data_IF_830330824415
#
_entry.id   IF_830330824415
#
_cell.length_a   1.000
_cell.length_b   1.000
_cell.length_c   1.000
_cell.angle_alpha   90.00
_cell.angle_beta   90.00
_cell.angle_gamma   90.00
#
_symmetry.space_group_name_H-M   'P 1'
#
loop_
_entity.id
_entity.type
_entity.pdbx_description
1 polymer ?
#
# COMPACT_ATOMS: atom_id res chain seq x y z
N UNK A 1 -9.17 26.40 -11.98
CA UNK A 1 -8.58 25.09 -12.09
C UNK A 1 -7.66 24.61 -11.16
N UNK A 2 -7.69 23.23 -11.18
CA UNK A 2 -6.59 22.72 -10.47
C UNK A 2 -5.35 22.20 -11.18
N UNK A 3 -4.27 23.15 -10.28
CA UNK A 3 -3.36 23.67 -11.25
C UNK A 3 -2.31 22.39 -11.98
N UNK A 4 -1.76 21.85 -13.18
CA UNK A 4 -1.50 21.08 -14.08
C UNK A 4 -0.23 20.39 -13.47
N UNK A 5 -0.08 19.57 -12.32
CA UNK A 5 0.74 18.59 -12.10
C UNK A 5 0.04 17.78 -10.71
N UNK A 6 -1.31 17.61 -10.86
CA UNK A 6 -2.03 17.09 -9.98
C UNK A 6 -2.21 15.57 -10.06
N UNK A 7 -1.51 14.20 -10.24
CA UNK A 7 -1.65 13.25 -10.27
C UNK A 7 -0.76 12.50 -9.59
N UNK A 8 -0.92 12.08 -8.54
CA UNK A 8 0.08 11.41 -7.40
C UNK A 8 -0.46 9.89 -7.46
N UNK A 9 0.15 9.14 -8.04
CA UNK A 9 -0.31 7.55 -7.75
C UNK A 9 0.99 6.65 -7.57
N UNK A 10 0.91 6.57 -6.29
CA UNK A 10 2.05 5.52 -6.40
C UNK A 10 1.74 4.58 -6.46
N UNK A 11 2.78 3.92 -7.74
CA UNK A 11 2.85 2.44 -7.59
C UNK A 11 3.35 1.57 -6.66
N UNK A 12 2.75 0.72 -5.95
CA UNK A 12 3.65 -0.53 -4.62
C UNK A 12 3.29 -2.00 -5.50
N UNK A 13 4.23 -2.41 -5.50
CA UNK A 13 4.52 -4.07 -6.17
C UNK A 13 5.14 -4.33 -4.46
N UNK A 14 4.60 -5.76 -4.13
CA UNK A 14 5.31 -6.77 -3.23
C UNK A 14 3.69 -7.48 -3.02
N UNK A 15 4.22 -8.64 -1.75
CA UNK A 15 3.57 -9.99 -1.89
C UNK A 15 2.67 -9.35 -0.71
N UNK A 16 1.70 -10.38 -1.26
CA UNK A 16 0.12 -9.75 0.44
C UNK A 16 0.85 -11.12 1.23
N UNK A 17 1.01 -10.84 2.43
CA UNK A 17 1.74 -11.39 3.73
C UNK A 17 0.28 -11.92 4.65
N UNK A 18 -0.61 -10.84 4.91
CA UNK A 18 -1.70 -11.03 5.62
C UNK A 18 -3.33 -10.23 5.51
N UNK A 19 -4.07 -10.42 5.79
CA UNK A 19 -5.01 -9.98 5.36
C UNK A 19 -6.36 -9.79 6.65
N UNK A 20 -7.30 -9.07 7.66
CA UNK A 20 -7.64 -8.85 8.27
C UNK A 20 -9.29 -8.59 8.21
N UNK A 21 -9.23 -9.33 8.31
CA UNK A 21 -11.27 -9.01 7.80
C UNK A 21 -12.21 -8.53 8.92
N UNK A 22 -12.29 -7.38 8.84
CA UNK A 22 -13.03 -6.56 9.55
C UNK A 22 -14.54 -5.70 9.30
N UNK A 23 -14.64 -6.25 7.96
CA UNK A 23 -15.79 -4.88 7.32
C UNK A 23 -15.39 -3.66 6.85
N UNK A 24 -15.91 -2.27 7.08
CA UNK A 24 -14.51 -1.24 6.65
C UNK A 24 -13.65 -1.07 7.16
N UNK A 25 -13.22 -1.57 8.37
CA UNK A 25 -11.89 -1.77 8.83
C UNK A 25 -11.15 -3.17 8.36
N UNK A 26 -11.02 -3.65 7.29
CA UNK A 26 -10.80 -4.29 6.61
C UNK A 26 -8.74 -3.88 6.41
N UNK A 27 -8.15 -5.00 6.61
CA UNK A 27 -6.48 -4.38 6.01
C UNK A 27 -5.92 -5.31 5.68
N UNK A 28 -4.90 -4.59 4.51
CA UNK A 28 -4.05 -5.73 4.13
C UNK A 28 -2.38 -5.45 5.11
N UNK A 29 -1.94 -6.15 4.59
CA UNK A 29 -0.24 -6.22 4.70
C UNK A 29 0.87 -6.27 3.85
N UNK A 30 1.48 -5.85 3.42
CA UNK A 30 2.56 -5.77 2.08
C UNK A 30 3.65 -5.94 2.50
N UNK A 31 4.00 -7.16 2.47
CA UNK A 31 5.50 -7.47 2.16
C UNK A 31 6.55 -6.57 0.93
N UNK A 32 7.28 -5.94 1.09
CA UNK A 32 8.35 -5.89 -0.35
C UNK A 32 9.53 -5.29 0.18
N UNK A 33 11.07 -5.37 -0.88
CA UNK A 33 12.25 -5.21 -1.08
C UNK A 33 12.42 -3.79 -1.36
N UNK A 34 12.58 -2.91 -0.95
CA UNK A 34 13.28 -1.18 -1.47
C UNK A 34 14.61 -1.06 -0.83
N UNK A 35 15.32 -0.50 -1.93
CA UNK A 35 16.84 -0.23 -1.55
C UNK A 35 17.56 -1.42 -1.09
N UNK A 36 17.33 -2.85 -1.01
CA UNK A 36 17.57 -3.53 -0.12
C UNK A 36 17.40 -4.08 1.17
N UNK A 37 16.56 -3.47 1.61
CA UNK A 37 15.84 -3.64 2.93
C UNK A 37 14.24 -3.75 2.74
N UNK A 38 14.04 -5.05 3.83
CA UNK A 38 12.75 -5.60 3.97
C UNK A 38 11.68 -4.38 4.14
N UNK A 39 10.92 -4.01 3.93
CA UNK A 39 9.79 -3.76 4.11
C UNK A 39 8.32 -4.08 4.51
N UNK A 40 7.50 -3.75 5.46
CA UNK A 40 5.85 -4.27 5.36
C UNK A 40 5.10 -2.95 5.43
N UNK A 41 4.18 -3.12 5.46
CA UNK A 41 3.15 -1.56 5.22
C UNK A 41 1.35 -2.74 5.58
N UNK A 42 0.39 -1.71 6.51
CA UNK A 42 -0.34 -1.88 6.79
C UNK A 42 -1.27 -1.06 5.68
N UNK A 43 -2.54 -1.64 5.07
CA UNK A 43 -3.27 -0.42 4.20
C UNK A 43 -4.80 -0.71 4.77
N UNK A 44 -5.53 -0.10 4.69
CA UNK A 44 -7.00 -0.23 4.36
C UNK A 44 -7.59 -0.29 3.34
N UNK A 45 -8.21 -1.23 2.89
CA UNK A 45 -9.27 -2.06 2.08
C UNK A 45 -9.96 -0.70 1.26
#
# INVERSE_FOLDING_TARGET
EVPENKRRVSVLKGIVIARRNAGLNTTFRLRRLVAGVGVESVYPL
#
